data_IF_913977470065
#
_entry.id   IF_913977470065
#
_cell.length_a   1.000
_cell.length_b   1.000
_cell.length_c   1.000
_cell.angle_alpha   90.00
_cell.angle_beta   90.00
_cell.angle_gamma   90.00
#
_symmetry.space_group_name_H-M   'P 1'
#
loop_
_entity.id
_entity.type
_entity.pdbx_description
1 polymer ?
#
# COMPACT_ATOMS: atom_id res chain seq x y z
N UNK A 1 4.39 14.58 -0.69
CA UNK A 1 5.50 14.93 -1.31
C UNK A 1 6.68 15.91 -0.43
N UNK A 2 6.08 16.97 -0.59
CA UNK A 2 6.85 18.39 0.16
C UNK A 2 7.56 17.33 1.57
N UNK A 3 6.91 17.08 2.35
CA UNK A 3 7.47 16.40 3.50
C UNK A 3 8.72 15.38 3.35
N UNK A 4 8.75 14.81 2.06
CA UNK A 4 9.58 13.71 1.56
C UNK A 4 10.75 14.82 0.65
N UNK A 5 10.43 15.76 -0.13
CA UNK A 5 11.48 16.89 -0.78
C UNK A 5 12.03 17.45 0.30
N UNK A 6 11.45 18.17 1.65
CA UNK A 6 12.09 18.71 2.39
C UNK A 6 13.49 18.04 2.68
N UNK A 7 13.42 16.83 2.64
CA UNK A 7 14.75 15.79 3.34
C UNK A 7 15.82 16.03 2.22
N UNK A 8 15.49 16.19 0.79
CA UNK A 8 16.55 16.01 -0.36
C UNK A 8 17.65 16.73 0.08
N UNK A 9 19.07 16.61 -0.82
CA UNK A 9 20.37 17.32 -0.48
C UNK A 9 19.71 18.23 -1.79
N UNK A 10 19.14 17.67 -3.12
CA UNK A 10 18.96 18.79 -3.97
C UNK A 10 17.43 18.26 -4.60
N UNK A 11 16.92 19.50 -5.34
CA UNK A 11 15.90 19.21 -5.80
C UNK A 11 15.99 19.49 -7.47
N UNK A 12 16.23 18.77 -8.22
CA UNK A 12 16.12 18.85 -9.62
C UNK A 12 14.93 18.98 -10.54
N UNK A 13 13.75 18.52 -10.31
CA UNK A 13 12.54 18.44 -11.27
C UNK A 13 11.14 18.66 -10.28
N UNK A 14 10.12 19.52 -10.50
CA UNK A 14 8.72 19.10 -9.59
C UNK A 14 7.76 19.88 -10.59
N UNK A 15 7.12 19.34 -10.15
CA UNK A 15 5.51 19.43 -11.46
C UNK A 15 4.39 18.73 -10.57
N UNK A 16 3.35 19.44 -10.77
CA UNK A 16 1.87 19.32 -10.46
C UNK A 16 0.90 18.90 -11.73
N UNK A 17 -0.14 18.29 -11.54
CA UNK A 17 -1.00 18.34 -12.45
C UNK A 17 -1.92 17.47 -11.70
N UNK A 18 -3.41 17.93 -11.22
CA UNK A 18 -4.46 17.74 -10.63
C UNK A 18 -3.72 17.13 -9.24
N UNK A 19 -4.01 16.11 -8.70
CA UNK A 19 -3.89 15.07 -7.18
C UNK A 19 -2.23 15.47 -7.02
N UNK A 20 -1.54 14.67 -8.80
CA UNK A 20 -0.05 14.62 -8.75
C UNK A 20 0.75 15.41 -8.43
N UNK A 21 1.66 15.38 -7.96
CA UNK A 21 2.66 16.18 -7.34
C UNK A 21 4.01 15.30 -7.49
N UNK A 22 5.18 15.78 -7.95
CA UNK A 22 6.12 15.02 -8.46
C UNK A 22 7.35 15.76 -8.01
N UNK A 23 7.91 15.59 -7.27
CA UNK A 23 9.19 16.26 -6.71
C UNK A 23 10.71 15.11 -7.03
N UNK A 24 11.16 15.47 -8.10
CA UNK A 24 12.75 14.47 -8.33
C UNK A 24 13.88 15.17 -7.54
N UNK A 25 14.98 14.86 -7.17
CA UNK A 25 16.31 15.14 -6.34
C UNK A 25 17.38 14.41 -6.10
N UNK A 26 18.10 14.40 -5.37
CA UNK A 26 18.99 13.68 -4.35
C UNK A 26 18.78 13.92 -3.34
N UNK A 27 19.12 12.24 -2.50
CA UNK A 27 18.95 11.83 -1.20
C UNK A 27 20.65 10.71 -0.73
N UNK A 28 21.43 11.84 0.05
CA UNK A 28 22.36 11.18 -0.12
C UNK A 28 23.39 10.44 -0.84
N UNK A 29 23.37 11.28 -2.22
CA UNK A 29 23.90 11.32 -3.54
C UNK A 29 22.90 10.09 -4.42
N UNK A 30 21.92 9.41 -4.11
CA UNK A 30 21.00 8.62 -4.48
C UNK A 30 19.94 9.84 -5.19
N UNK A 31 19.70 8.95 -6.24
CA UNK A 31 18.34 9.61 -7.14
C UNK A 31 16.84 8.87 -6.65
N UNK A 32 16.15 9.86 -6.17
CA UNK A 32 14.88 9.02 -5.86
C UNK A 32 13.81 10.67 -6.60
N UNK A 33 12.38 9.78 -6.51
CA UNK A 33 11.19 10.60 -6.85
C UNK A 33 10.26 10.23 -5.74
N UNK A 34 9.86 11.16 -5.35
CA UNK A 34 8.65 11.52 -4.33
C UNK A 34 7.44 11.74 -5.37
N UNK A 35 6.16 11.62 -5.55
CA UNK A 35 5.07 11.15 -5.83
C UNK A 35 3.72 11.18 -5.00
N UNK A 36 2.64 12.02 -5.44
CA UNK A 36 1.50 11.64 -4.56
C UNK A 36 0.46 10.97 -5.83
N UNK A 37 -0.19 10.06 -4.96
CA UNK A 37 -0.74 9.38 -6.13
C UNK A 37 -2.73 9.82 -5.71
N UNK A 38 -2.89 10.48 -4.60
CA UNK A 38 -3.99 10.99 -4.78
C UNK A 38 -4.46 9.33 -3.71
N UNK A 39 -5.83 9.31 -3.89
CA UNK A 39 -6.49 8.58 -2.64
C UNK A 39 -7.06 7.22 -3.73
N UNK A 40 -6.72 5.88 -3.06
CA UNK A 40 -7.63 4.76 -3.82
C UNK A 40 -7.09 3.87 -5.10
N UNK A 41 -6.97 2.63 -5.00
CA UNK A 41 -6.56 1.92 -6.05
C UNK A 41 -7.03 2.27 -7.44
N UNK A 42 -8.22 2.74 -7.88
CA UNK A 42 -7.72 3.60 -9.13
C UNK A 42 -6.53 4.56 -9.67
N UNK A 43 -6.49 5.65 -8.58
CA UNK A 43 -5.47 6.42 -8.76
C UNK A 43 -4.03 5.44 -8.70
N UNK A 44 -3.85 4.19 -8.36
CA UNK A 44 -2.64 3.45 -8.22
C UNK A 44 -2.76 2.86 -9.59
N UNK A 45 -3.60 2.68 -10.23
CA UNK A 45 -3.46 1.92 -11.91
C UNK A 45 -3.18 2.93 -12.40
N UNK A 46 -3.41 4.20 -12.79
CA UNK A 46 -3.09 5.44 -13.25
C UNK A 46 -1.81 5.40 -13.01
N UNK A 47 -0.94 5.51 -12.02
CA UNK A 47 0.28 6.00 -11.10
C UNK A 47 1.56 4.62 -11.44
N UNK A 48 0.95 3.53 -11.63
CA UNK A 48 1.95 2.80 -11.55
C UNK A 48 1.64 2.22 -13.50
N UNK A 49 0.37 2.29 -14.11
CA UNK A 49 0.74 1.69 -15.53
C UNK A 49 1.64 3.19 -16.29
N UNK A 50 1.42 4.42 -15.76
CA UNK A 50 2.50 5.34 -16.35
C UNK A 50 3.54 5.47 -15.83
N UNK A 51 4.21 5.34 -15.16
CA UNK A 51 5.25 5.00 -14.68
C UNK A 51 6.12 3.95 -15.10
N UNK A 52 5.56 2.73 -15.78
CA UNK A 52 5.90 1.90 -16.26
C UNK A 52 6.20 2.10 -17.68
N UNK A 53 5.31 2.83 -18.14
CA UNK A 53 5.15 3.17 -19.12
C UNK A 53 6.43 4.07 -19.78
N UNK A 54 7.08 4.95 -18.75
CA UNK A 54 7.83 6.19 -19.24
C UNK A 54 9.45 5.30 -19.24
N UNK A 55 9.41 4.50 -18.50
CA UNK A 55 10.18 3.82 -18.47
C UNK A 55 10.87 2.17 -19.33
N UNK A 56 9.67 1.59 -19.55
CA UNK A 56 9.53 0.61 -20.39
C UNK A 56 8.78 0.46 -21.94
N UNK A 57 8.19 1.61 -22.49
CA UNK A 57 7.27 1.96 -23.64
C UNK A 57 8.78 2.84 -24.20
N UNK A 58 9.12 2.77 -25.67
CA UNK A 58 9.77 3.88 -26.30
C UNK A 58 8.20 4.62 -26.76
N UNK A 59 8.76 5.84 -26.35
CA UNK A 59 7.28 6.47 -26.46
C UNK A 59 7.14 7.56 -27.88
N UNK A 60 7.89 7.11 -29.32
CA UNK A 60 8.08 7.97 -30.24
C UNK A 60 7.42 6.47 -31.25
N UNK A 61 7.87 5.21 -30.99
CA UNK A 61 7.48 4.12 -31.79
C UNK A 61 6.23 3.59 -30.89
N UNK A 62 5.83 3.63 -29.68
CA UNK A 62 5.10 3.39 -28.83
C UNK A 62 4.81 1.51 -28.74
N UNK A 63 6.18 0.89 -28.85
CA UNK A 63 5.98 -0.10 -28.48
C UNK A 63 7.08 -0.02 -27.15
N UNK A 64 6.84 -1.79 -26.93
CA UNK A 64 7.98 -2.24 -25.60
C UNK A 64 8.84 -2.08 -26.02
N UNK A 65 10.36 -1.59 -25.01
CA UNK A 65 11.10 -1.75 -24.80
C UNK A 65 11.31 -3.22 -24.89
N UNK A 66 12.60 -3.86 -24.92
CA UNK A 66 13.91 -5.01 -25.30
C UNK A 66 14.06 -5.24 -23.67
N UNK A 67 14.50 -4.43 -23.50
CA UNK A 67 15.58 -4.45 -22.36
C UNK A 67 14.43 -3.63 -21.24
N UNK A 68 13.43 -4.14 -20.23
CA UNK A 68 12.83 -3.95 -19.52
C UNK A 68 13.70 -3.30 -17.77
N UNK A 69 12.62 -1.99 -17.18
CA UNK A 69 13.39 -1.85 -16.33
C UNK A 69 12.52 -2.11 -15.06
N UNK A 70 13.14 -2.39 -13.89
CA UNK A 70 12.43 -2.66 -12.86
C UNK A 70 12.47 -1.46 -12.14
N UNK A 71 11.74 -0.99 -11.57
CA UNK A 71 11.49 0.62 -10.88
C UNK A 71 11.42 -0.32 -8.86
N UNK A 72 11.55 0.89 -8.37
CA UNK A 72 11.26 0.57 -6.52
C UNK A 72 10.00 1.63 -6.25
N UNK A 73 9.58 0.52 -5.69
CA UNK A 73 7.90 1.53 -5.76
C UNK A 73 7.69 1.25 -4.19
N UNK A 74 8.18 2.24 -3.39
CA UNK A 74 7.71 2.14 -1.66
C UNK A 74 7.04 3.33 -1.45
N UNK A 75 5.83 2.51 -0.79
CA UNK A 75 4.83 3.50 -0.80
C UNK A 75 5.04 3.87 0.73
N UNK A 76 4.34 5.21 1.07
CA UNK A 76 4.30 5.74 2.40
C UNK A 76 3.17 6.28 3.05
N UNK A 77 2.69 5.60 3.73
CA UNK A 77 1.23 6.19 4.01
C UNK A 77 0.07 6.32 5.39
N UNK A 78 -0.66 6.57 5.53
CA UNK A 78 -1.61 5.80 6.54
C UNK A 78 -2.24 5.34 6.79
N UNK A 79 -2.62 4.70 8.00
CA UNK A 79 -3.59 3.54 7.79
C UNK A 79 -4.47 3.46 9.03
N UNK A 80 -5.35 2.56 9.46
CA UNK A 80 -6.34 2.47 10.71
C UNK A 80 -6.09 0.80 11.38
N UNK A 81 -5.25 0.66 12.39
CA UNK A 81 -5.06 -0.11 12.95
C UNK A 81 -5.91 -1.24 13.29
N UNK A 82 -5.74 -2.62 13.47
CA UNK A 82 -7.04 -3.61 13.55
C UNK A 82 -6.43 -4.26 15.19
N UNK A 83 -5.72 -4.26 15.46
CA UNK A 83 -5.26 -5.14 16.62
C UNK A 83 -4.26 -4.06 17.85
N UNK A 84 -5.45 -4.94 18.73
CA UNK A 84 -5.83 -3.78 19.98
C UNK A 84 -4.10 -3.31 20.88
N UNK A 85 -3.01 -4.35 20.49
CA UNK A 85 -2.20 -4.41 21.03
C UNK A 85 -0.93 -3.50 20.44
N UNK A 86 -1.29 -3.16 19.21
CA UNK A 86 -0.41 -2.07 18.57
C UNK A 86 -0.95 -0.50 18.74
N UNK A 87 0.11 0.15 19.22
CA UNK A 87 -0.03 1.77 19.26
C UNK A 87 -0.50 2.12 18.36
N UNK A 88 -0.87 3.56 18.51
CA UNK A 88 -0.80 4.65 17.70
C UNK A 88 0.50 5.30 16.89
N UNK A 89 0.68 5.53 15.57
CA UNK A 89 1.83 5.79 15.41
C UNK A 89 2.87 4.92 14.86
N UNK A 90 2.57 3.59 15.71
CA UNK A 90 3.27 2.43 14.77
C UNK A 90 3.89 2.28 13.31
N UNK A 91 4.82 1.83 13.11
CA UNK A 91 4.83 1.65 11.83
C UNK A 91 4.30 -0.20 11.21
N UNK A 92 3.93 0.38 10.30
CA UNK A 92 3.03 -1.13 9.77
C UNK A 92 3.31 -1.50 8.25
N UNK A 93 4.90 -2.36 8.21
CA UNK A 93 4.89 -2.88 7.21
C UNK A 93 4.54 -4.06 6.68
N UNK A 94 3.65 -3.96 5.18
CA UNK A 94 3.39 -4.57 4.56
C UNK A 94 3.81 -6.11 4.04
N UNK A 95 3.75 -7.08 4.18
CA UNK A 95 4.45 -8.10 3.80
C UNK A 95 3.29 -8.49 2.67
N UNK A 96 2.13 -8.51 2.83
CA UNK A 96 0.80 -8.77 2.18
C UNK A 96 -0.35 -7.96 2.29
N UNK A 97 -0.91 -7.65 0.90
CA UNK A 97 -1.86 -6.95 0.53
C UNK A 97 -3.09 -7.96 -0.04
N UNK A 98 -4.20 -7.67 1.12
CA UNK A 98 -5.95 -8.22 0.24
C UNK A 98 -6.81 -7.51 0.35
N UNK A 99 -6.38 -7.57 -1.01
CA UNK A 99 -7.71 -6.27 -1.83
C UNK A 99 -9.20 -6.99 -1.55
N UNK A 100 -10.12 -5.80 -1.26
CA UNK A 100 -11.20 -5.74 -1.94
C UNK A 100 -11.69 -4.56 -2.60
N UNK A 101 -10.95 -4.40 -3.78
CA UNK A 101 -11.24 -3.51 -4.32
C UNK A 101 -11.09 -4.26 -6.03
N UNK A 102 -11.70 -4.23 -7.09
CA UNK A 102 -11.31 -4.54 -8.16
C UNK A 102 -10.40 -4.61 -9.67
N UNK A 103 -9.42 -3.66 -9.05
CA UNK A 103 -9.01 -3.76 -10.42
C UNK A 103 -7.69 -4.54 -10.10
N UNK A 104 -7.20 -5.33 -9.70
CA UNK A 104 -6.24 -6.58 -10.11
C UNK A 104 -7.76 -7.83 -11.75
N UNK A 105 -8.73 -7.48 -11.12
CA UNK A 105 -9.88 -8.32 -11.86
C UNK A 105 -10.02 -8.03 -13.36
N UNK A 106 -9.49 -6.36 -13.60
CA UNK A 106 -9.35 -6.01 -15.26
C UNK A 106 -8.20 -6.64 -16.17
N UNK A 107 -6.88 -7.34 -15.49
CA UNK A 107 -5.98 -7.38 -16.10
C UNK A 107 -6.10 -8.67 -15.75
N UNK A 108 -4.95 -9.61 -16.72
CA UNK A 108 -4.13 -10.83 -16.93
C UNK A 108 -3.31 -11.25 -15.57
N UNK A 109 -3.35 -10.93 -14.94
CA UNK A 109 -2.90 -11.02 -13.40
C UNK A 109 -2.61 -12.63 -12.96
N UNK A 110 -0.74 -13.02 -13.12
CA UNK A 110 -0.57 -14.01 -12.02
C UNK A 110 -0.71 -14.12 -10.52
N UNK A 111 -1.37 -14.94 -10.24
CA UNK A 111 -1.31 -14.67 -8.55
C UNK A 111 -0.94 -16.36 -8.58
N UNK A 112 0.20 -16.58 -7.15
CA UNK A 112 0.50 -18.11 -7.04
C UNK A 112 -0.52 -18.66 -6.65
N UNK A 113 -0.47 -20.26 -6.36
CA UNK A 113 -1.17 -20.76 -5.79
C UNK A 113 -1.43 -20.75 -4.66
N UNK A 114 -0.36 -20.30 -3.56
CA UNK A 114 -0.53 -20.03 -1.84
C UNK A 114 -1.05 -18.66 -1.90
N UNK A 115 -0.90 -17.74 -2.90
CA UNK A 115 -2.13 -16.38 -2.91
C UNK A 115 -2.86 -16.98 -2.82
N UNK A 116 -3.37 -17.58 -3.55
CA UNK A 116 -4.97 -17.89 -3.86
C UNK A 116 -5.73 -18.73 -3.07
N UNK A 117 -4.97 -19.78 -2.11
CA UNK A 117 -5.44 -20.51 -1.26
C UNK A 117 -6.00 -19.83 -0.45
N UNK A 118 -4.25 -18.67 0.62
CA UNK A 118 -4.82 -17.80 1.17
C UNK A 118 -5.56 -16.50 1.45
N UNK A 119 -6.11 -16.05 0.15
CA UNK A 119 -7.21 -15.05 -0.49
C UNK A 119 -8.48 -15.93 -0.17
N UNK A 120 -8.74 -17.20 -0.27
CA UNK A 120 -9.96 -17.89 -0.08
C UNK A 120 -9.83 -18.02 1.35
N UNK A 121 -9.42 -18.33 2.36
CA UNK A 121 -8.91 -18.65 3.63
C UNK A 121 -9.33 -17.83 4.41
N UNK A 122 -8.54 -16.58 3.67
CA UNK A 122 -9.04 -14.97 4.30
C UNK A 122 -10.69 -14.80 4.44
N UNK A 123 -11.06 -14.81 2.80
CA UNK A 123 -12.29 -14.21 2.73
C UNK A 123 -13.21 -15.13 3.49
N UNK A 124 -13.15 -16.52 3.54
CA UNK A 124 -13.77 -17.48 4.28
C UNK A 124 -13.99 -17.16 5.36
N UNK A 125 -13.05 -17.18 6.21
CA UNK A 125 -12.78 -16.29 7.85
C UNK A 125 -13.43 -14.92 8.28
N UNK A 126 -13.53 -14.23 7.13
CA UNK A 126 -14.05 -12.66 7.29
C UNK A 126 -15.33 -12.63 6.82
N UNK A 127 -15.92 -13.81 6.35
CA UNK A 127 -17.30 -14.58 5.82
C UNK A 127 -17.73 -13.20 4.84
N UNK A 128 -17.05 -12.56 4.12
CA UNK A 128 -17.22 -11.90 3.21
C UNK A 128 -18.72 -12.54 2.11
N UNK A 129 -19.37 -11.56 1.87
CA UNK A 129 -20.58 -12.39 0.91
C UNK A 129 -19.87 -12.55 -0.85
N UNK A 130 -20.58 -13.20 -1.41
CA UNK A 130 -19.87 -13.70 -2.88
C UNK A 130 -20.04 -12.43 -3.64
N UNK A 131 -21.15 -11.33 -3.35
CA UNK A 131 -20.47 -9.92 -4.35
C UNK A 131 -19.29 -9.88 -4.37
N UNK A 132 -18.34 -9.82 -3.08
CA UNK A 132 -17.06 -8.96 -3.04
C UNK A 132 -15.79 -10.38 -3.03
N UNK A 133 -15.37 -9.93 -4.78
CA UNK A 133 -13.98 -10.97 -5.25
C UNK A 133 -12.72 -10.19 -4.73
N UNK A 134 -11.88 -11.09 -3.52
CA UNK A 134 -10.46 -10.73 -3.20
C UNK A 134 -9.81 -10.66 -3.92
N UNK A 135 -8.70 -10.57 -3.59
CA UNK A 135 -7.43 -11.14 -3.94
C UNK A 135 -6.40 -10.96 -3.11
N UNK A 136 -5.29 -11.51 -3.12
CA UNK A 136 -4.31 -11.62 -2.07
C UNK A 136 -2.95 -11.64 -2.73
N UNK A 137 -1.95 -10.98 -2.41
CA UNK A 137 -0.97 -10.55 -3.42
C UNK A 137 0.50 -10.28 -2.18
N UNK A 138 1.20 -10.86 -2.29
CA UNK A 138 3.16 -10.64 -1.75
C UNK A 138 3.63 -9.16 -2.34
N UNK A 139 4.23 -8.50 -1.33
CA UNK A 139 5.15 -7.53 -1.88
C UNK A 139 6.45 -8.18 -2.28
N UNK A 140 7.10 -7.28 -2.83
CA UNK A 140 8.71 -8.02 -2.79
C UNK A 140 8.99 -7.61 -1.33
N UNK A 141 9.09 -9.42 -0.91
CA UNK A 141 9.56 -9.20 0.57
C UNK A 141 10.66 -9.05 0.73
N UNK A 142 12.04 -9.06 -0.03
CA UNK A 142 13.12 -8.82 0.09
C UNK A 142 13.47 -7.39 0.25
N UNK A 143 12.49 -6.36 -0.52
CA UNK A 143 12.73 -4.95 -0.29
C UNK A 143 12.15 -4.66 0.78
N UNK A 144 10.47 -5.53 1.50
CA UNK A 144 9.89 -4.89 2.30
C UNK A 144 10.80 -5.66 3.50
N UNK A 145 12.18 -6.54 3.73
CA UNK A 145 12.53 -6.91 4.49
C UNK A 145 13.44 -5.80 5.16
N UNK A 146 13.70 -5.16 4.24
CA UNK A 146 14.82 -3.62 4.51
C UNK A 146 13.46 -2.82 5.11
N UNK A 147 13.11 -2.79 5.69
CA UNK A 147 12.11 -1.60 6.55
C UNK A 147 11.46 -2.29 7.44
N UNK A 148 11.89 -3.55 8.25
CA UNK A 148 11.71 -4.46 9.40
C UNK A 148 12.48 -4.45 10.26
N UNK A 149 12.23 -3.23 11.30
CA UNK A 149 12.92 -3.22 12.51
C UNK A 149 12.10 -3.98 13.49
N UNK A 150 12.79 -4.16 15.07
CA UNK A 150 11.86 -4.92 16.25
C UNK A 150 10.55 -3.86 16.59
N UNK A 151 10.74 -2.41 16.73
CA UNK A 151 9.47 -1.04 16.53
C UNK A 151 8.65 -1.79 15.34
N UNK A 152 8.85 -1.94 14.40
CA UNK A 152 8.03 -2.51 13.29
C UNK A 152 6.69 -3.60 13.15
N UNK A 153 5.60 -3.54 12.95
CA UNK A 153 5.23 -4.62 12.71
C UNK A 153 4.26 -5.12 11.43
N UNK A 154 5.29 -5.91 11.18
CA UNK A 154 4.98 -7.12 9.59
C UNK A 154 3.92 -7.15 9.95
N UNK A 155 2.84 -7.47 8.38
CA UNK A 155 1.77 -8.30 8.78
C UNK A 155 1.24 -7.83 7.27
N UNK A 156 -0.53 -8.48 7.15
CA UNK A 156 -1.24 -8.33 6.31
C UNK A 156 -2.05 -6.92 6.12
N UNK A 157 -2.30 -6.23 4.90
CA UNK A 157 -2.99 -4.79 5.19
C UNK A 157 -4.09 -5.37 4.08
N UNK A 158 -5.26 -4.86 5.00
CA UNK A 158 -6.61 -4.73 3.80
C UNK A 158 -6.94 -3.66 3.43
N UNK A 159 -6.94 -3.44 2.09
CA UNK A 159 -6.65 -2.37 0.76
C UNK A 159 -8.25 -2.57 0.32
N UNK A 160 -9.16 -1.31 0.68
CA UNK A 160 -10.40 -1.77 0.19
C UNK A 160 -10.89 -0.25 -0.25
N UNK A 161 -11.60 -0.18 -1.42
CA UNK A 161 -11.92 0.81 -2.32
C UNK A 161 -12.88 1.87 -1.73
N UNK A 162 -12.87 1.20 -0.60
CA UNK A 162 -14.09 3.16 0.50
C UNK A 162 -13.34 3.04 1.71
N UNK A 163 -13.56 3.97 2.02
CA UNK A 163 -13.51 4.16 3.46
C UNK A 163 -14.75 3.61 4.53
N UNK A 164 -15.84 4.22 4.34
CA UNK A 164 -16.83 3.50 5.01
C UNK A 164 -17.13 1.91 4.99
N UNK A 165 -18.55 1.81 4.50
CA UNK A 165 -18.72 0.53 4.07
C UNK A 165 -17.83 -0.53 3.77
N UNK A 166 -16.93 -0.42 2.71
CA UNK A 166 -16.01 -1.07 2.38
C UNK A 166 -14.95 -1.58 3.57
N UNK A 167 -14.76 -0.86 4.24
CA UNK A 167 -14.11 -1.27 5.59
C UNK A 167 -15.13 -1.16 6.57
N UNK A 168 -16.40 -1.89 6.94
CA UNK A 168 -17.16 -2.51 7.94
C UNK A 168 -17.56 -0.56 8.48
N UNK A 169 -17.66 0.24 8.27
CA UNK A 169 -17.70 1.66 8.84
C UNK A 169 -19.20 1.74 7.95
N UNK A 170 -20.45 2.05 9.37
CA UNK A 170 -21.44 2.13 8.82
C UNK A 170 -21.86 3.79 9.42
N UNK A 171 -22.75 4.47 8.61
CA UNK A 171 -23.28 5.80 9.13
C UNK A 171 -25.22 5.27 8.90
N UNK A 172 -25.19 5.98 7.72
CA UNK A 172 -27.37 6.00 7.07
C UNK A 172 -27.05 4.73 6.44
N UNK A 173 -26.23 4.16 5.41
CA UNK A 173 -26.22 3.24 4.64
C UNK A 173 -25.64 2.32 5.27
N UNK A 174 -26.57 0.97 5.72
CA UNK A 174 -25.69 -0.92 6.13
C UNK A 174 -24.77 -1.32 5.87
N UNK A 175 -23.43 -1.54 6.64
CA UNK A 175 -22.53 -2.27 5.71
C UNK A 175 -22.81 -3.34 5.57
N UNK A 176 -22.34 -4.41 4.52
CA UNK A 176 -22.99 -6.14 4.43
C UNK A 176 -21.90 -6.67 5.30
N UNK A 177 -20.47 -5.84 5.77
CA UNK A 177 -19.50 -6.38 6.73
C UNK A 177 -19.07 -5.68 7.58
N UNK A 178 -20.56 -5.09 7.98
CA UNK A 178 -20.56 -4.57 9.28
C UNK A 178 -19.27 -4.91 10.29
N UNK A 179 -19.31 -6.22 10.81
CA UNK A 179 -18.40 -6.89 11.88
C UNK A 179 -16.53 -6.90 11.38
N UNK A 180 -16.34 -6.91 9.73
CA UNK A 180 -15.36 -7.07 9.31
C UNK A 180 -14.02 -6.53 10.24
N UNK A 181 -14.12 -5.42 11.16
CA UNK A 181 -13.02 -5.32 11.53
C UNK A 181 -13.03 -5.70 13.18
N UNK A 182 -13.56 -6.92 13.38
CA UNK A 182 -13.89 -7.01 14.84
C UNK A 182 -13.30 -8.74 14.41
N UNK A 183 -13.78 -9.25 13.20
CA UNK A 183 -13.39 -10.69 12.65
C UNK A 183 -11.54 -10.78 11.87
N UNK A 184 -11.29 -9.52 11.62
CA UNK A 184 -9.76 -9.13 11.20
C UNK A 184 -8.98 -9.03 12.22
N UNK A 185 -9.36 -9.09 13.74
CA UNK A 185 -8.39 -8.87 14.36
C UNK A 185 -8.01 -10.36 15.04
N UNK A 186 -8.58 -11.02 15.18
CA UNK A 186 -8.89 -12.75 15.21
C UNK A 186 -8.48 -13.54 14.19
N UNK A 187 -8.01 -13.15 12.81
CA UNK A 187 -6.91 -13.85 11.72
C UNK A 187 -5.93 -13.73 12.36
N UNK A 188 -4.89 -15.55 12.00
CA UNK A 188 -3.82 -15.97 12.60
C UNK A 188 -3.54 -16.89 11.56
N UNK A 189 -2.64 -16.52 10.90
CA UNK A 189 -2.50 -18.13 10.22
C UNK A 189 -0.94 -17.86 9.90
N UNK A 190 -0.10 -18.99 10.25
CA UNK A 190 1.43 -19.13 9.88
C UNK A 190 2.06 -17.78 10.03
N UNK A 191 1.94 -17.25 11.17
CA UNK A 191 2.30 -15.67 12.11
C UNK A 191 1.98 -14.57 11.27
N UNK A 192 1.04 -14.93 9.86
CA UNK A 192 0.50 -13.83 9.50
C UNK A 192 -0.75 -13.12 10.63
N UNK A 193 -1.11 -12.15 10.32
CA UNK A 193 -2.08 -11.58 10.98
C UNK A 193 -2.20 -10.00 10.20
N UNK A 194 -3.75 -10.05 9.96
CA UNK A 194 -4.41 -8.60 9.36
C UNK A 194 -4.06 -7.72 10.21
N UNK A 195 -3.70 -6.62 10.15
CA UNK A 195 -2.89 -5.71 10.88
C UNK A 195 -3.53 -3.46 10.80
N UNK A 196 -3.99 -4.13 9.42
CA UNK A 196 -4.58 -2.51 9.23
C UNK A 196 -5.20 -2.66 7.75
N UNK A 197 -6.34 -1.45 8.05
CA UNK A 197 -6.87 -0.93 6.35
C UNK A 197 -6.08 0.41 5.78
N UNK A 198 -6.02 -0.03 4.85
CA UNK A 198 -5.43 1.64 4.03
C UNK A 198 -6.06 1.18 2.15
N UNK A 199 -5.91 2.01 1.19
CA UNK A 199 -6.87 1.97 0.48
C UNK A 199 -5.81 1.67 -0.93
N UNK A 200 -5.04 1.48 -0.91
CA UNK A 200 -4.33 1.30 -2.12
C UNK A 200 -2.98 0.84 -2.38
N UNK A 201 -2.52 -0.76 -1.37
CA UNK A 201 -1.12 -1.61 -1.39
C UNK A 201 -1.58 -2.75 -2.12
N UNK A 202 -2.39 -3.06 -2.59
CA UNK A 202 -3.48 -4.32 -3.35
C UNK A 202 -3.12 -4.15 -4.43
N UNK A 203 -3.61 -2.93 -5.07
CA UNK A 203 -3.34 -2.51 -6.63
C UNK A 203 -1.95 -2.65 -7.12
N UNK A 204 -1.00 -1.72 -5.69
CA UNK A 204 0.12 -1.26 -5.89
C UNK A 204 1.41 -2.52 -6.26
N UNK A 205 0.82 -3.52 -5.51
CA UNK A 205 1.62 -4.96 -5.38
C UNK A 205 1.09 -5.86 -6.81
N UNK A 206 -0.06 -6.03 -7.27
CA UNK A 206 -0.65 -6.61 -7.98
C UNK A 206 -0.34 -6.36 -9.47
N UNK A 207 -0.06 -5.16 -9.92
CA UNK A 207 0.17 -4.31 -10.60
C UNK A 207 1.77 -4.44 -11.24
N UNK A 208 2.43 -3.88 -9.88
CA UNK A 208 3.93 -3.66 -9.43
C UNK A 208 4.88 -5.13 -10.00
N UNK A 209 4.48 -5.89 -9.19
CA UNK A 209 4.53 -7.57 -9.20
C UNK A 209 4.43 -7.99 -10.84
N UNK A 210 3.15 -7.67 -11.46
CA UNK A 210 3.37 -8.23 -12.71
C UNK A 210 4.25 -7.60 -13.86
N UNK A 211 4.30 -6.64 -13.55
CA UNK A 211 5.13 -5.55 -14.54
C UNK A 211 6.86 -5.61 -14.11
N UNK A 212 7.20 -6.27 -13.32
CA UNK A 212 8.30 -6.71 -13.09
C UNK A 212 8.71 -5.40 -11.66
N UNK A 213 8.03 -5.02 -11.34
CA UNK A 213 8.80 -3.95 -10.29
C UNK A 213 8.35 -4.26 -8.66
N UNK A 214 9.59 -4.01 -7.87
CA UNK A 214 9.47 -4.07 -6.93
C UNK A 214 9.01 -3.09 -6.09
N UNK A 215 7.80 -3.64 -5.31
CA UNK A 215 6.58 -2.86 -4.20
C UNK A 215 6.80 -3.23 -3.05
N UNK A 216 7.25 -2.04 -1.99
CA UNK A 216 6.69 -2.37 -0.59
C UNK A 216 5.73 -1.44 -0.24
N UNK A 217 5.19 -1.19 0.95
CA UNK A 217 4.43 -0.38 1.65
C UNK A 217 4.50 -0.20 3.16
N UNK A 218 4.77 0.98 3.48
CA UNK A 218 5.14 1.04 5.11
C UNK A 218 4.25 2.14 5.47
N UNK A 219 3.26 2.26 6.36
CA UNK A 219 2.35 3.12 6.56
C UNK A 219 2.21 3.26 8.31
N UNK A 220 1.83 4.86 8.69
CA UNK A 220 1.88 5.45 9.97
C UNK A 220 0.51 4.89 10.56
N UNK A 221 0.29 4.12 11.41
CA UNK A 221 -0.75 3.79 11.98
C UNK A 221 -1.16 5.15 12.78
N UNK A 222 -1.96 5.89 12.48
CA UNK A 222 -2.87 6.98 12.66
C UNK A 222 -4.28 6.85 13.82
N UNK A 223 -5.04 5.73 13.52
CA UNK A 223 -6.10 5.52 14.28
C UNK A 223 -5.65 3.84 14.84
N UNK A 224 -6.42 3.54 16.16
CA UNK A 224 -6.67 1.94 16.13
C UNK A 224 -7.72 1.87 16.62
N UNK A 225 -8.31 1.43 15.95
CA UNK A 225 -10.59 1.54 15.99
C UNK A 225 -10.50 0.56 16.77
N UNK A 226 -10.29 -1.40 17.05
CA UNK A 226 -10.48 -1.79 18.56
C UNK A 226 -10.65 -1.18 19.66
N UNK A 227 -9.34 0.00 20.07
CA UNK A 227 -9.34 0.88 21.00
C UNK A 227 -9.93 1.88 20.79
N UNK A 228 -10.52 2.55 19.49
CA UNK A 228 -11.12 3.91 19.55
C UNK A 228 -10.12 5.14 19.68
N UNK A 229 -9.03 5.00 19.80
CA UNK A 229 -7.56 5.51 20.13
C UNK A 229 -7.52 6.74 18.58
N UNK A 230 -7.31 7.86 18.51
CA UNK A 230 -7.16 8.68 17.13
C UNK A 230 -5.83 9.52 17.50
N UNK A 231 -4.80 9.38 16.34
CA UNK A 231 -3.60 10.79 16.40
C UNK A 231 -4.27 12.22 15.99
N UNK A 232 -4.17 12.67 17.05
CA UNK A 232 -4.80 14.42 16.98
C UNK A 232 -3.95 15.15 16.60
N UNK A 233 -2.64 14.62 15.86
CA UNK A 233 -1.70 15.47 14.63
C UNK A 233 -0.42 14.40 14.94
N UNK A 234 -0.37 13.82 13.25
CA UNK A 234 1.03 13.20 13.26
C UNK A 234 1.96 13.81 12.25
N UNK A 235 1.80 15.11 11.79
CA UNK A 235 3.25 15.78 11.14
C UNK A 235 4.51 15.04 11.07
N UNK A 236 4.44 15.65 13.00
CA UNK A 236 5.59 14.86 13.42
C UNK A 236 6.32 13.57 13.01
N UNK A 237 5.47 12.61 13.55
CA UNK A 237 5.37 11.03 13.39
C UNK A 237 5.96 10.86 11.65
N UNK A 238 5.08 11.21 11.04
CA UNK A 238 5.18 11.17 9.63
C UNK A 238 6.69 11.68 9.11
N UNK A 239 7.11 12.43 9.34
CA UNK A 239 8.41 13.13 9.60
C UNK A 239 9.72 12.21 9.52
N UNK A 240 9.16 11.66 10.88
CA UNK A 240 10.44 10.37 11.20
C UNK A 240 10.10 9.26 10.08
N UNK A 241 8.94 8.57 9.97
CA UNK A 241 8.73 7.78 9.12
C UNK A 241 9.36 8.10 7.72
N UNK A 242 9.53 8.83 7.26
CA UNK A 242 9.89 9.72 6.01
C UNK A 242 11.39 9.35 6.01
N UNK A 243 12.08 10.15 7.40
CA UNK A 243 13.33 9.72 7.49
C UNK A 243 14.01 8.20 7.70
N UNK A 244 12.91 7.47 8.15
CA UNK A 244 13.67 5.69 8.69
C UNK A 244 13.11 5.01 6.79
N UNK A 245 12.50 5.58 6.27
CA UNK A 245 12.27 5.41 4.58
C UNK A 245 13.93 5.56 3.84
N UNK A 246 13.56 7.09 3.81
CA UNK A 246 14.91 7.62 2.90
C UNK A 246 16.51 7.08 3.04
N UNK A 247 16.86 6.58 4.78
CA UNK A 247 17.80 6.07 4.98
C UNK A 247 18.04 4.69 4.48
N UNK A 248 17.09 3.98 4.13
CA UNK A 248 17.17 2.79 3.21
C UNK A 248 16.96 2.81 1.96
N UNK A 249 16.29 3.86 0.93
CA UNK A 249 16.97 3.74 -0.14
C UNK A 249 17.79 3.64 -1.05
#
# INVERSE_FOLDING_TARGET
VALISKQFDTIEHQSQHREFVCHTGTYRGKRVTALSTGIGTDNIDITVNELDALVNIDLETRTEREIKKSLQLIRIGTCGILQPQIPIHSYIVTTHAFGLDNVAHFYDLAFSEEESEMCQRIAKFLGLPESINPYFVSSDLALTYQFTEDFCFPGITITSSGFYGPQGRQLRLNSLIGDIQMRAQHFSENQLRLLNFEMESSALFALGKNLGHRCTTICLGIANRPTTTFSKSYTGEMEKLIGFVLDRV
#
